data_IF_318673227773
#
_entry.id   IF_318673227773
#
_cell.length_a   1.000
_cell.length_b   1.000
_cell.length_c   1.000
_cell.angle_alpha   90.00
_cell.angle_beta   90.00
_cell.angle_gamma   90.00
#
_symmetry.space_group_name_H-M   'P 1'
#
loop_
_entity.id
_entity.type
_entity.pdbx_description
1 polymer ?
#
# COMPACT_ATOMS: atom_id res chain seq x y z
N UNK A 1 1.28 -3.53 21.72
CA UNK A 1 2.46 -3.61 21.64
C UNK A 1 3.15 -3.52 22.91
N UNK A 2 4.22 -4.23 23.86
CA UNK A 2 4.71 -3.45 24.89
C UNK A 2 6.09 -3.19 24.22
N UNK A 3 7.27 -2.84 25.37
CA UNK A 3 8.63 -2.16 25.21
C UNK A 3 9.34 -3.47 24.38
N UNK A 4 8.88 -4.37 24.41
CA UNK A 4 9.98 -5.86 24.10
C UNK A 4 9.58 -5.49 23.16
N UNK A 5 8.30 -5.56 21.81
CA UNK A 5 7.79 -5.49 21.01
C UNK A 5 8.28 -4.74 20.24
N UNK A 6 8.72 -3.23 20.41
CA UNK A 6 9.44 -2.53 19.69
C UNK A 6 10.49 -2.86 19.43
N UNK A 7 11.12 -3.05 20.50
CA UNK A 7 12.95 -3.62 20.54
C UNK A 7 13.01 -4.66 19.01
N UNK A 8 12.01 -5.53 19.44
CA UNK A 8 11.57 -6.49 18.63
C UNK A 8 11.69 -5.99 16.69
N UNK A 9 10.55 -5.35 16.76
CA UNK A 9 10.32 -4.59 15.30
C UNK A 9 11.38 -3.83 14.87
N UNK A 10 11.88 -3.24 15.77
CA UNK A 10 13.05 -2.07 15.39
C UNK A 10 14.58 -3.17 15.08
N UNK A 11 14.67 -3.76 15.49
CA UNK A 11 15.68 -4.58 15.48
C UNK A 11 15.63 -5.58 13.96
N UNK A 12 14.02 -5.69 14.02
CA UNK A 12 13.92 -6.46 12.66
C UNK A 12 14.01 -5.36 11.50
N UNK A 13 13.55 -4.12 11.80
CA UNK A 13 13.47 -3.29 10.27
C UNK A 13 14.93 -2.86 10.25
N UNK A 14 16.00 -2.81 11.10
CA UNK A 14 17.53 -2.18 10.95
C UNK A 14 18.06 -3.68 9.87
N UNK A 15 17.51 -4.79 10.01
CA UNK A 15 18.41 -5.93 9.32
C UNK A 15 17.75 -5.37 7.99
N UNK A 16 16.49 -5.18 7.59
CA UNK A 16 15.82 -5.39 6.50
C UNK A 16 16.53 -3.97 5.89
N UNK A 17 16.66 -3.19 7.10
CA UNK A 17 17.26 -2.06 6.04
C UNK A 17 18.63 -1.87 5.21
N UNK A 18 19.33 -2.92 6.42
CA UNK A 18 21.08 -3.06 5.96
C UNK A 18 20.96 -4.11 4.63
N UNK A 19 19.84 -4.99 4.67
CA UNK A 19 20.21 -6.34 3.89
C UNK A 19 19.63 -4.73 2.13
N UNK A 20 19.13 -3.83 2.16
CA UNK A 20 18.66 -3.07 0.70
C UNK A 20 20.08 -1.94 0.93
N UNK A 21 20.83 -1.96 1.37
CA UNK A 21 21.93 -0.95 1.19
C UNK A 21 21.72 0.14 2.52
N UNK A 22 20.79 0.61 2.97
CA UNK A 22 21.03 1.52 4.29
C UNK A 22 22.20 1.17 5.33
N UNK A 23 22.82 2.55 5.95
CA UNK A 23 22.89 3.43 6.07
C UNK A 23 23.65 4.43 4.45
N UNK A 24 23.77 3.41 3.48
CA UNK A 24 24.38 4.40 2.46
C UNK A 24 23.66 4.34 1.27
N UNK A 25 24.31 5.15 0.21
CA UNK A 25 23.33 5.27 -0.98
C UNK A 25 22.93 4.19 -1.45
N UNK A 26 21.51 3.61 -1.13
CA UNK A 26 20.57 2.86 -2.26
C UNK A 26 19.96 3.08 -3.24
N UNK A 27 19.95 2.16 -4.28
CA UNK A 27 19.50 2.40 -5.36
C UNK A 27 18.34 2.32 -5.29
N UNK A 28 17.18 3.75 -6.18
CA UNK A 28 15.89 3.52 -6.41
C UNK A 28 15.14 2.39 -6.55
N UNK A 29 15.87 1.27 -7.23
CA UNK A 29 14.87 -0.02 -6.91
C UNK A 29 14.78 -0.41 -5.65
N UNK A 30 16.04 -0.24 -4.79
CA UNK A 30 15.87 -1.19 -3.44
C UNK A 30 14.85 -0.22 -2.28
N UNK A 31 15.10 1.19 -2.72
CA UNK A 31 13.66 1.42 -1.70
C UNK A 31 12.60 1.13 -1.85
N UNK A 32 12.41 0.39 -3.17
CA UNK A 32 10.82 0.27 -3.21
C UNK A 32 10.39 -1.12 -2.84
N UNK A 33 12.14 -2.29 -3.41
CA UNK A 33 12.20 -3.55 -2.72
C UNK A 33 11.87 -3.74 -0.83
N UNK A 34 12.50 -2.50 -0.24
CA UNK A 34 12.45 -1.79 1.39
C UNK A 34 11.07 -2.23 1.70
N UNK A 35 10.42 -0.82 0.93
CA UNK A 35 9.20 -1.07 1.55
C UNK A 35 8.44 -1.52 1.31
N UNK A 36 8.34 -2.76 0.48
CA UNK A 36 7.91 -3.76 0.46
C UNK A 36 8.14 -4.78 1.81
N UNK A 37 9.44 -5.19 1.66
CA UNK A 37 9.66 -6.47 2.88
C UNK A 37 9.35 -5.53 4.33
N UNK A 38 9.38 -4.08 4.41
CA UNK A 38 9.10 -3.49 5.19
C UNK A 38 7.63 -3.51 5.64
N UNK A 39 6.84 -3.61 5.02
CA UNK A 39 5.52 -3.46 4.99
C UNK A 39 5.24 -4.57 5.99
N UNK A 40 5.59 -5.76 4.90
CA UNK A 40 4.83 -7.13 5.66
C UNK A 40 5.25 -7.35 7.63
N UNK A 41 6.70 -6.82 7.58
CA UNK A 41 7.28 -7.28 8.56
C UNK A 41 7.01 -6.35 9.80
N UNK A 42 6.32 -5.12 9.38
CA UNK A 42 5.65 -4.11 10.62
C UNK A 42 4.14 -4.42 10.46
N UNK A 43 3.48 -5.01 9.25
CA UNK A 43 2.08 -5.69 9.84
C UNK A 43 2.30 -7.17 10.46
N UNK A 44 2.96 -8.43 10.08
CA UNK A 44 2.87 -9.37 11.12
C UNK A 44 3.81 -9.23 12.40
N UNK A 45 4.37 -8.09 13.03
CA UNK A 45 4.98 -7.80 14.13
C UNK A 45 4.34 -6.81 15.17
N UNK A 46 2.97 -5.82 14.45
CA UNK A 46 2.14 -4.82 15.29
C UNK A 46 1.39 -5.46 16.30
N UNK A 47 0.64 -6.39 15.35
CA UNK A 47 -0.64 -7.67 15.73
C UNK A 47 -1.69 -5.80 16.48
N UNK A 48 -1.94 -5.12 15.79
CA UNK A 48 -2.80 -4.13 16.18
C UNK A 48 -4.10 -4.28 15.35
N UNK A 49 -5.34 -3.38 15.72
CA UNK A 49 -6.50 -3.48 14.84
C UNK A 49 -6.39 -2.23 14.27
N UNK A 50 -7.47 -2.13 13.40
CA UNK A 50 -7.32 -0.71 12.10
C UNK A 50 -7.95 0.20 13.17
N UNK A 51 -8.53 0.42 14.10
CA UNK A 51 -8.64 1.54 15.59
C UNK A 51 -7.59 1.92 15.97
N UNK A 52 -6.44 1.39 16.59
CA UNK A 52 -5.04 1.06 16.79
C UNK A 52 -4.98 2.35 15.77
N UNK A 53 -4.37 1.18 14.87
CA UNK A 53 -3.60 1.85 13.69
C UNK A 53 -4.24 3.03 13.23
N UNK A 54 -5.48 3.75 13.45
CA UNK A 54 -5.89 5.31 13.15
C UNK A 54 -5.02 6.05 13.79
N UNK A 55 -4.64 5.56 15.45
CA UNK A 55 -4.24 6.94 16.01
C UNK A 55 -2.86 7.03 15.42
N UNK A 56 -2.33 8.33 15.02
CA UNK A 56 -1.49 9.00 14.93
C UNK A 56 -0.38 8.99 15.72
N UNK A 57 -0.48 8.97 17.23
CA UNK A 57 0.70 8.50 17.97
C UNK A 57 1.62 7.28 17.86
N UNK A 58 0.92 6.86 17.60
CA UNK A 58 1.53 5.07 17.28
C UNK A 58 2.82 5.51 16.27
N UNK A 59 2.43 5.77 15.93
CA UNK A 59 3.15 5.89 13.93
C UNK A 59 4.36 7.38 14.05
N UNK A 60 3.85 8.20 14.57
CA UNK A 60 4.89 9.60 15.13
C UNK A 60 5.80 8.81 16.32
N UNK A 61 5.59 8.03 17.17
CA UNK A 61 6.68 7.29 18.03
C UNK A 61 7.23 6.22 17.13
N UNK A 62 6.88 5.70 16.03
CA UNK A 62 7.66 4.86 15.71
C UNK A 62 8.76 5.53 14.81
N UNK A 63 8.26 6.85 14.29
CA UNK A 63 9.57 7.67 13.26
C UNK A 63 10.53 8.37 14.14
N UNK A 64 9.80 8.77 14.95
CA UNK A 64 10.56 10.16 16.07
C UNK A 64 11.65 9.52 17.09
N UNK A 65 10.93 8.21 17.91
CA UNK A 65 11.30 7.59 19.13
C UNK A 65 12.33 5.95 18.59
N UNK A 66 11.15 5.61 18.26
CA UNK A 66 11.98 4.08 17.93
C UNK A 66 12.90 3.98 16.56
N UNK A 67 12.34 4.15 15.67
CA UNK A 67 13.02 4.09 14.07
C UNK A 67 13.55 5.69 13.67
N UNK A 68 14.47 6.21 14.22
CA UNK A 68 14.63 7.91 13.58
C UNK A 68 15.65 8.08 12.31
N UNK A 69 16.31 7.08 12.09
CA UNK A 69 17.35 6.64 11.52
C UNK A 69 16.76 5.92 10.56
N UNK A 70 15.77 4.90 10.34
CA UNK A 70 14.93 4.38 9.10
C UNK A 70 14.39 5.69 8.36
N UNK A 71 13.62 6.44 9.08
CA UNK A 71 12.88 7.02 8.65
C UNK A 71 13.81 8.54 7.96
N UNK A 72 15.11 8.87 8.48
CA UNK A 72 15.49 9.63 7.58
C UNK A 72 16.64 8.99 6.70
N UNK A 73 17.44 7.54 6.68
CA UNK A 73 17.60 7.32 5.43
C UNK A 73 16.79 7.00 4.49
N UNK A 74 15.35 6.55 4.66
CA UNK A 74 14.35 6.29 3.32
C UNK A 74 14.15 8.13 2.98
N UNK A 75 14.12 9.13 3.65
CA UNK A 75 13.32 10.21 3.66
C UNK A 75 14.67 11.15 3.90
N UNK A 76 15.66 11.75 3.30
CA UNK A 76 16.75 12.48 3.77
C UNK A 76 16.10 13.90 3.74
N UNK A 77 15.20 14.13 3.35
CA UNK A 77 14.71 15.83 2.91
C UNK A 77 14.10 16.36 3.67
N UNK A 78 13.66 15.88 5.01
CA UNK A 78 13.34 15.95 6.07
C UNK A 78 11.51 16.68 5.89
N UNK A 79 10.93 15.60 4.72
CA UNK A 79 9.42 16.19 4.42
C UNK A 79 8.89 15.53 5.86
N UNK A 80 8.32 16.36 6.94
CA UNK A 80 7.80 16.41 7.88
C UNK A 80 6.32 15.46 8.06
N UNK A 81 5.27 15.21 6.32
CA UNK A 81 4.75 14.47 6.56
C UNK A 81 4.74 12.75 6.61
N UNK A 82 6.63 12.67 6.22
CA UNK A 82 7.10 11.55 6.68
C UNK A 82 7.57 11.34 8.15
N UNK A 83 7.77 11.92 8.64
CA UNK A 83 7.99 12.02 10.14
C UNK A 83 6.72 12.09 11.12
N UNK A 84 5.70 12.83 10.91
CA UNK A 84 4.61 13.16 12.06
C UNK A 84 3.35 12.63 11.12
N UNK A 85 2.60 11.64 11.66
CA UNK A 85 1.54 11.30 10.91
C UNK A 85 0.60 12.34 10.75
N UNK A 86 0.30 13.21 9.74
CA UNK A 86 -0.55 14.47 9.68
C UNK A 86 -1.04 13.82 8.26
N UNK A 87 -0.96 13.18 7.79
CA UNK A 87 -1.20 11.67 7.07
C UNK A 87 -0.83 10.69 7.08
N UNK A 88 -1.43 10.01 7.15
CA UNK A 88 -1.36 8.03 7.48
C UNK A 88 -1.40 7.70 6.01
N UNK A 89 -1.30 8.13 5.12
CA UNK A 89 -1.42 7.67 3.49
C UNK A 89 0.26 7.51 3.26
N UNK A 90 0.88 8.78 3.63
CA UNK A 90 2.14 9.47 3.52
C UNK A 90 3.10 9.15 4.19
N UNK A 91 2.83 8.94 5.83
CA UNK A 91 3.66 8.46 7.14
C UNK A 91 4.86 7.28 7.05
N UNK A 92 5.91 7.33 6.81
CA UNK A 92 6.73 6.39 6.86
C UNK A 92 6.18 5.02 7.03
N UNK A 93 6.00 4.81 7.93
CA UNK A 93 5.69 3.50 8.41
C UNK A 93 4.26 3.08 8.52
N UNK A 94 3.01 4.04 8.57
CA UNK A 94 1.49 4.08 8.57
C UNK A 94 1.63 3.83 6.86
N UNK A 95 2.04 4.32 6.12
CA UNK A 95 1.62 3.80 4.86
C UNK A 95 1.86 2.50 4.64
N UNK A 96 2.92 1.81 5.14
CA UNK A 96 3.65 0.22 4.54
C UNK A 96 2.59 -0.70 5.38
N UNK A 97 2.48 -0.29 6.78
CA UNK A 97 1.20 -1.18 7.80
C UNK A 97 -0.31 -0.97 7.35
N UNK A 98 -0.77 0.14 6.34
CA UNK A 98 -2.08 0.03 5.53
C UNK A 98 -2.27 -0.42 4.17
N UNK A 99 -0.55 -0.51 3.83
CA UNK A 99 -0.52 -1.00 2.30
C UNK A 99 -0.91 -2.92 2.54
N UNK A 100 -0.01 -2.98 3.48
CA UNK A 100 -0.08 -4.51 3.97
C UNK A 100 -1.69 -4.67 4.52
N UNK A 101 -2.27 -4.28 5.47
CA UNK A 101 -3.26 -4.92 5.76
C UNK A 101 -4.34 -4.92 4.72
N UNK A 102 -4.53 -3.68 3.54
CA UNK A 102 -5.16 -3.56 2.63
C UNK A 102 -5.08 -5.18 1.58
N UNK A 103 -3.86 -5.08 1.14
CA UNK A 103 -3.52 -6.23 0.54
C UNK A 103 -2.89 -7.89 0.68
N UNK A 104 -2.99 -8.00 2.08
CA UNK A 104 -2.87 -9.41 2.79
C UNK A 104 -4.34 -10.55 2.23
N UNK A 105 -3.80 -11.83 2.08
CA UNK A 105 -4.86 -12.55 2.16
C UNK A 105 -4.96 -13.66 3.67
N UNK A 106 -5.86 -13.74 4.21
CA UNK A 106 -5.68 -14.54 4.91
C UNK A 106 -6.13 -16.17 4.53
N UNK A 107 -5.25 -16.38 4.79
CA UNK A 107 -5.60 -18.52 4.53
C UNK A 107 -5.06 -19.05 5.67
N UNK A 108 -5.80 -20.71 5.25
CA UNK A 108 -5.40 -21.65 6.55
C UNK A 108 -3.71 -21.83 6.51
N UNK A 109 -2.79 -21.73 5.69
CA UNK A 109 -1.22 -21.67 5.87
C UNK A 109 -1.08 -19.95 6.15
N UNK A 110 -1.79 -19.11 6.83
CA UNK A 110 -1.65 -17.72 7.44
C UNK A 110 -1.44 -16.95 6.65
N UNK A 111 -0.58 -15.36 6.75
CA UNK A 111 -1.07 -14.18 5.70
C UNK A 111 0.25 -14.78 4.08
N UNK A 112 -0.78 -14.35 3.43
CA UNK A 112 -0.15 -14.12 1.96
C UNK A 112 -0.14 -12.89 1.51
N UNK A 113 0.84 -12.19 1.19
CA UNK A 113 1.40 -11.14 1.03
C UNK A 113 1.60 -11.03 -1.01
N UNK A 114 1.58 -11.86 -1.57
CA UNK A 114 1.86 -12.16 -2.83
C UNK A 114 1.44 -10.80 -3.94
N UNK A 115 0.10 -10.18 -3.50
CA UNK A 115 -0.70 -9.55 -4.06
C UNK A 115 -0.17 -8.07 -3.90
N UNK A 116 0.51 -7.84 -2.39
CA UNK A 116 1.31 -6.61 -1.86
C UNK A 116 2.57 -6.66 -2.76
N UNK A 117 3.21 -7.86 -2.78
CA UNK A 117 4.55 -7.86 -3.66
C UNK A 117 4.62 -7.50 -5.09
N UNK A 118 3.55 -7.77 -5.51
CA UNK A 118 3.23 -7.90 -7.04
C UNK A 118 2.78 -6.59 -8.07
N UNK A 119 2.55 -5.60 -6.80
CA UNK A 119 2.44 -4.12 -7.03
C UNK A 119 3.61 -3.32 -6.68
N UNK A 120 3.97 -2.25 -8.03
CA UNK A 120 4.69 -0.83 -7.64
C UNK A 120 4.18 0.12 -6.74
N UNK A 121 5.27 0.87 -6.72
CA UNK A 121 4.75 1.80 -5.77
C UNK A 121 3.60 2.82 -6.54
N UNK A 122 4.05 3.14 -7.54
CA UNK A 122 2.68 3.31 -8.71
C UNK A 122 1.48 3.07 -8.45
N UNK A 123 1.62 1.63 -8.13
CA UNK A 123 -0.18 1.07 -8.46
C UNK A 123 -0.35 1.40 -6.88
N UNK A 124 0.10 1.00 -6.16
CA UNK A 124 -0.14 1.02 -4.22
C UNK A 124 -0.86 2.67 -4.72
N UNK A 125 0.11 3.61 -5.19
CA UNK A 125 -0.71 5.47 -4.60
C UNK A 125 -1.85 5.40 -5.47
N UNK A 126 -2.29 4.81 -6.86
CA UNK A 126 -2.86 4.99 -7.49
C UNK A 126 -4.72 4.30 -6.79
N UNK A 127 -4.24 3.41 -5.82
CA UNK A 127 -5.32 2.58 -5.39
C UNK A 127 -5.36 3.31 -4.39
N UNK A 128 -4.25 3.55 -3.13
CA UNK A 128 -4.57 4.04 -1.68
C UNK A 128 -4.47 5.36 -1.21
N UNK A 129 -4.30 6.23 -2.59
CA UNK A 129 -4.77 7.21 -1.83
C UNK A 129 -6.41 7.62 -2.55
N UNK A 130 -6.92 6.87 -2.89
CA UNK A 130 -8.36 7.05 -3.54
C UNK A 130 -9.33 6.58 -1.84
N UNK A 131 -9.67 7.37 -1.62
CA UNK A 131 -10.57 7.10 0.12
C UNK A 131 -11.57 5.77 -0.51
N UNK A 132 -12.37 6.31 -1.33
CA UNK A 132 -13.34 5.84 -1.88
C UNK A 132 -13.57 4.46 -2.14
N UNK A 133 -12.16 4.09 -2.86
CA UNK A 133 -11.41 2.51 -3.02
C UNK A 133 -11.01 1.85 -2.15
N UNK A 134 -10.09 2.66 -1.11
CA UNK A 134 -8.85 1.99 -0.51
C UNK A 134 -10.47 1.82 0.84
N UNK A 135 -11.29 2.25 1.06
CA UNK A 135 -11.95 2.21 2.30
C UNK A 135 -13.24 1.04 1.79
N UNK A 136 -13.03 0.39 0.74
CA UNK A 136 -13.74 -1.14 0.56
C UNK A 136 -12.25 -1.94 -0.36
N UNK A 137 -11.82 -2.62 0.69
CA UNK A 137 -10.64 -3.64 0.51
C UNK A 137 -11.05 -4.61 -0.29
N UNK A 138 -12.18 -5.33 -0.31
CA UNK A 138 -12.33 -6.08 -1.29
C UNK A 138 -12.33 -5.55 -2.61
N UNK A 139 -13.04 -4.01 -2.86
CA UNK A 139 -12.34 -3.65 -4.07
C UNK A 139 -11.07 -3.00 -4.60
N UNK A 140 -10.23 -2.62 -3.22
CA UNK A 140 -9.17 -2.32 -3.25
C UNK A 140 -8.09 -3.61 -4.17
N UNK A 141 -8.24 -5.10 -3.73
CA UNK A 141 -7.32 -5.76 -3.97
C UNK A 141 -8.03 -6.67 -5.22
N UNK A 142 -9.09 -6.21 -5.69
CA UNK A 142 -10.11 -6.65 -7.37
C UNK A 142 -9.17 -5.44 -8.39
N UNK A 143 -8.99 -4.52 -7.76
CA UNK A 143 -8.63 -3.47 -8.62
C UNK A 143 -6.89 -3.80 -8.49
N UNK A 144 -6.15 -4.10 -7.72
CA UNK A 144 -4.84 -4.81 -7.77
C UNK A 144 -4.62 -5.94 -8.63
N UNK A 145 -5.95 -7.00 -8.17
CA UNK A 145 -5.76 -8.28 -9.29
C UNK A 145 -5.74 -8.06 -10.94
N UNK A 146 -6.33 -7.26 -10.71
CA UNK A 146 -6.61 -6.98 -12.42
C UNK A 146 -5.47 -5.91 -13.02
N UNK A 147 -5.14 -4.87 -12.27
CA UNK A 147 -4.23 -4.01 -13.15
C UNK A 147 -2.80 -4.75 -13.13
N UNK A 148 -2.82 -5.89 -12.34
CA UNK A 148 -1.29 -6.90 -12.55
C UNK A 148 -1.24 -7.01 -14.44
N UNK A 149 -2.31 -7.35 -14.61
CA UNK A 149 -2.32 -8.05 -15.65
C UNK A 149 -2.40 -6.76 -16.95
N UNK A 150 -1.90 -5.62 -16.60
CA UNK A 150 -2.16 -5.02 -17.70
C UNK A 150 -0.36 -4.32 -17.68
N UNK A 151 -0.11 -4.13 -19.12
CA UNK A 151 0.83 -3.27 -19.64
C UNK A 151 1.67 -2.23 -18.71
N UNK A 152 2.87 -2.59 -18.25
CA UNK A 152 3.10 -1.56 -17.42
C UNK A 152 3.71 -0.21 -17.88
N UNK A 153 3.79 0.81 -16.57
CA UNK A 153 4.27 2.47 -17.43
C UNK A 153 2.76 3.31 -17.73
N UNK A 154 2.93 4.48 -18.34
CA UNK A 154 2.42 5.04 -18.52
C UNK A 154 0.59 4.70 -18.78
N UNK A 155 0.71 3.44 -20.09
CA UNK A 155 -0.84 3.26 -20.10
C UNK A 155 -1.56 3.06 -19.02
N UNK A 156 -0.83 2.23 -18.29
CA UNK A 156 -1.58 2.03 -16.70
C UNK A 156 -1.75 2.46 -15.73
N UNK A 157 -1.20 4.22 -15.66
CA UNK A 157 -1.87 5.38 -15.14
C UNK A 157 -2.98 5.59 -16.31
N UNK A 158 -2.80 5.68 -16.94
CA UNK A 158 -3.90 6.64 -17.88
C UNK A 158 -5.40 5.72 -17.74
N UNK A 159 -5.42 4.49 -17.55
CA UNK A 159 -6.10 3.53 -17.78
C UNK A 159 -6.48 3.97 -16.39
N UNK A 160 -5.74 3.44 -15.03
CA UNK A 160 -6.60 4.24 -13.65
C UNK A 160 -7.05 5.54 -13.96
N UNK A 161 -6.81 6.84 -14.84
CA UNK A 161 -7.31 8.00 -14.23
C UNK A 161 -8.69 7.57 -15.12
N UNK A 162 -8.57 6.96 -16.32
CA UNK A 162 -10.27 7.23 -16.86
C UNK A 162 -10.89 5.93 -15.93
N UNK A 163 -10.44 4.91 -15.80
CA UNK A 163 -11.48 3.37 -15.32
C UNK A 163 -11.82 4.23 -13.17
N UNK A 164 -11.50 4.50 -12.89
CA UNK A 164 -11.73 5.70 -11.26
C UNK A 164 -12.94 6.35 -11.77
N UNK A 165 -12.97 7.23 -12.19
CA UNK A 165 -14.29 7.97 -12.31
C UNK A 165 -15.27 6.98 -12.49
N UNK A 166 -15.48 6.08 -13.44
CA UNK A 166 -16.40 4.93 -13.58
C UNK A 166 -16.67 3.98 -12.44
N UNK A 167 -16.12 3.71 -11.96
CA UNK A 167 -15.99 2.65 -10.66
C UNK A 167 -16.66 3.42 -9.46
N UNK A 168 -16.14 5.14 -9.37
CA UNK A 168 -16.71 6.15 -8.35
C UNK A 168 -18.67 5.77 -9.04
N UNK A 169 -18.89 6.48 -9.98
CA UNK A 169 -20.22 6.68 -10.94
C UNK A 169 -20.84 5.16 -10.03
N UNK A 170 -20.32 4.27 -10.26
CA UNK A 170 -21.07 3.00 -10.33
C UNK A 170 -21.43 2.58 -8.74
N UNK A 171 -20.16 3.40 -7.41
CA UNK A 171 -20.94 2.84 -6.27
C UNK A 171 -21.70 3.87 -5.96
N UNK A 172 -22.53 5.10 -6.82
CA UNK A 172 -23.56 5.32 -6.52
C UNK A 172 -25.24 4.43 -6.53
N UNK A 173 -24.86 3.13 -6.71
CA UNK A 173 -25.57 1.99 -7.36
C UNK A 173 -25.35 0.81 -6.95
N UNK A 174 -24.48 0.52 -6.57
CA UNK A 174 -23.40 -0.67 -6.28
C UNK A 174 -22.74 -0.88 -5.17
N UNK A 175 -23.51 -1.72 -4.22
CA UNK A 175 -22.43 -1.83 -2.86
C UNK A 175 -21.29 -2.70 -3.15
N UNK A 176 -20.33 -2.06 -3.79
CA UNK A 176 -19.21 -3.25 -3.93
C UNK A 176 -19.03 -3.87 -2.96
N UNK A 177 -19.02 -3.61 -2.21
CA UNK A 177 -18.96 -4.48 -0.11
C UNK A 177 -19.48 -6.04 0.07
N UNK A 178 -20.70 -5.80 -0.79
CA UNK A 178 -21.46 -7.31 -1.44
C UNK A 178 -21.26 -8.07 -1.93
N UNK A 179 -20.28 -7.60 -3.07
CA UNK A 179 -19.77 -8.61 -4.08
C UNK A 179 -19.10 -9.57 -3.68
N UNK A 180 -18.77 -10.97 -4.39
CA UNK A 180 -17.84 -11.61 -4.34
C UNK A 180 -16.70 -11.32 -4.63
N UNK A 181 -15.38 -12.04 -4.65
CA UNK A 181 -14.57 -11.52 -5.14
C UNK A 181 -14.50 -11.96 -7.14
N UNK A 182 -14.96 -12.50 -7.34
CA UNK A 182 -15.68 -13.06 -9.07
C UNK A 182 -16.74 -12.18 -9.31
N UNK A 183 -17.19 -11.73 -8.59
CA UNK A 183 -17.96 -10.05 -9.14
C UNK A 183 -17.54 -8.94 -9.34
N UNK A 184 -16.63 -8.89 -8.22
CA UNK A 184 -15.54 -7.43 -8.29
C UNK A 184 -14.79 -7.57 -9.36
N UNK A 185 -13.89 -8.82 -9.67
CA UNK A 185 -13.40 -9.05 -10.86
C UNK A 185 -13.67 -8.96 -12.03
N UNK A 186 -14.60 -9.43 -12.65
CA UNK A 186 -16.17 -8.99 -13.56
C UNK A 186 -15.89 -7.55 -13.92
N UNK A 187 -16.29 -6.80 -12.79
CA UNK A 187 -17.19 -5.17 -13.05
C UNK A 187 -15.79 -4.69 -13.35
N UNK A 188 -14.21 -4.93 -12.32
CA UNK A 188 -13.25 -4.13 -12.41
C UNK A 188 -12.67 -4.55 -13.62
N UNK A 189 -12.49 -5.54 -14.12
CA UNK A 189 -12.19 -5.96 -15.50
C UNK A 189 -13.15 -5.12 -16.74
N UNK A 190 -14.51 -5.25 -16.65
CA UNK A 190 -14.81 -4.31 -17.49
C UNK A 190 -14.79 -3.21 -17.98
N UNK A 191 -14.82 -2.43 -16.25
CA UNK A 191 -14.47 -0.92 -16.16
C UNK A 191 -12.96 -0.79 -17.17
N UNK A 192 -12.11 -1.40 -16.64
CA UNK A 192 -10.92 -0.99 -17.21
C UNK A 192 -10.46 -1.58 -18.68
N UNK A 193 -10.96 -2.40 -18.86
CA UNK A 193 -11.30 -2.72 -20.78
C UNK A 193 -11.89 -1.43 -21.06
N UNK A 194 -12.84 -1.36 -20.78
CA UNK A 194 -13.86 0.01 -21.73
C UNK A 194 -12.61 1.41 -21.32
N UNK A 195 -11.76 1.27 -20.06
CA UNK A 195 -10.80 2.68 -20.12
C UNK A 195 -9.95 2.49 -20.92
N UNK A 196 -9.03 1.08 -21.19
CA UNK A 196 -7.85 0.65 -22.08
C UNK A 196 -8.27 1.16 -23.57
N UNK A 197 -9.66 0.69 -23.59
CA UNK A 197 -9.86 1.14 -25.54
C UNK A 197 -9.97 2.81 -25.35
N UNK A 198 -10.75 3.27 -24.91
CA UNK A 198 -10.42 4.89 -24.92
C UNK A 198 -9.60 5.73 -24.92
N UNK A 199 -8.43 5.36 -23.86
CA UNK A 199 -7.00 5.37 -23.94
C UNK A 199 -6.61 4.97 -25.16
N UNK A 200 -6.27 3.58 -25.69
CA UNK A 200 -5.89 3.26 -27.17
C UNK A 200 -6.34 4.18 -28.32
N UNK A 201 -7.55 4.97 -28.06
CA UNK A 201 -8.12 6.06 -29.34
C UNK A 201 -7.51 7.43 -29.35
N UNK A 202 -7.28 7.67 -28.63
CA UNK A 202 -7.34 9.26 -28.10
C UNK A 202 -5.20 9.26 -28.08
N UNK A 203 -4.52 8.06 -27.82
CA UNK A 203 -2.61 8.35 -28.04
C UNK A 203 -2.59 8.16 -29.27
#
# INVERSE_FOLDING_TARGET
MGETGVRELTDSLRTIAEDFGYPHDAEAADLVRFDRVAAEAIHRSMNITAVEASTRGVWSFLAIVAMPDITQWRFPNRNIERWIATDLTRHMFSRLWWQATTFVVVTDAGNDYSLLRSLSESDLNQITERRSIAGITPLARSIARVSIGLDSGDSRRAVFREAVPRLRRLMAFVDFATLSDDQLDDRVRAVFGAASSSVHRHG
#
